data_IF_903940175814
#
_entry.id   IF_903940175814
#
_cell.length_a   1.000
_cell.length_b   1.000
_cell.length_c   1.000
_cell.angle_alpha   90.00
_cell.angle_beta   90.00
_cell.angle_gamma   90.00
#
_symmetry.space_group_name_H-M   'P 1'
#
loop_
_entity.id
_entity.type
_entity.pdbx_description
1 polymer ?
#
# COMPACT_ATOMS: atom_id res chain seq x y z
N UNK A 1 -20.79 -7.71 50.35
CA UNK A 1 -19.80 -8.53 49.79
C UNK A 1 -19.53 -8.70 48.39
N UNK A 2 -20.71 -9.09 47.65
CA UNK A 2 -20.85 -9.04 46.18
C UNK A 2 -20.82 -7.63 45.39
N UNK A 3 -20.65 -6.39 46.32
CA UNK A 3 -20.34 -5.24 45.42
C UNK A 3 -18.86 -4.78 45.14
N UNK A 4 -18.07 -5.41 46.14
CA UNK A 4 -16.93 -4.99 46.26
C UNK A 4 -16.23 -5.94 45.43
N UNK A 5 -16.69 -7.29 45.25
CA UNK A 5 -16.13 -8.09 43.74
C UNK A 5 -16.51 -7.54 42.34
N UNK A 6 -17.32 -6.13 41.96
CA UNK A 6 -17.37 -6.35 40.93
C UNK A 6 -16.53 -4.85 40.46
N UNK A 7 -16.59 -3.96 41.55
CA UNK A 7 -15.42 -3.16 41.19
C UNK A 7 -14.01 -3.01 41.12
N UNK A 8 -13.17 -4.59 41.80
CA UNK A 8 -12.14 -5.28 41.79
C UNK A 8 -11.83 -5.85 39.84
N UNK A 9 -12.55 -6.53 39.65
CA UNK A 9 -12.98 -7.18 38.37
C UNK A 9 -12.46 -5.67 37.12
N UNK A 10 -13.56 -4.68 37.46
CA UNK A 10 -13.59 -3.58 36.14
C UNK A 10 -12.04 -2.81 36.20
N UNK A 11 -11.32 -2.91 37.09
CA UNK A 11 -10.32 -2.07 37.37
C UNK A 11 -9.20 -2.48 36.44
N UNK A 12 -9.00 -3.83 37.15
CA UNK A 12 -8.05 -5.18 36.52
C UNK A 12 -8.42 -5.03 35.17
N UNK A 13 -9.66 -5.29 34.43
CA UNK A 13 -9.49 -5.44 33.17
C UNK A 13 -9.01 -4.17 32.04
N UNK A 14 -9.74 -2.92 32.88
CA UNK A 14 -9.06 -2.14 32.42
C UNK A 14 -7.55 -1.81 31.90
N UNK A 15 -6.84 -1.90 33.45
CA UNK A 15 -5.41 -1.76 33.31
C UNK A 15 -4.71 -3.31 32.23
N UNK A 16 -5.20 -3.90 32.25
CA UNK A 16 -5.03 -5.56 31.40
C UNK A 16 -5.35 -4.80 29.99
N UNK A 17 -6.43 -3.74 29.95
CA UNK A 17 -6.48 -3.57 28.22
C UNK A 17 -5.68 -2.44 27.59
N UNK A 18 -5.21 -1.28 28.95
CA UNK A 18 -4.05 -0.16 28.86
C UNK A 18 -2.31 -0.73 28.61
N UNK A 19 -2.71 -1.67 29.49
CA UNK A 19 -1.28 -2.64 28.86
C UNK A 19 -0.55 -3.02 27.81
N UNK A 20 -1.76 -3.93 27.50
CA UNK A 20 -2.35 -4.60 26.12
C UNK A 20 -2.10 -3.56 24.89
N UNK A 21 -2.71 -2.68 25.31
CA UNK A 21 -2.40 -1.38 24.08
C UNK A 21 -1.10 -0.76 24.14
N UNK A 22 -0.60 -1.00 24.85
CA UNK A 22 0.79 -0.11 25.48
C UNK A 22 1.60 -1.31 24.15
N UNK A 23 2.04 -2.64 24.64
CA UNK A 23 2.41 -3.63 24.47
C UNK A 23 2.48 -3.42 22.47
N UNK A 24 1.52 -3.50 22.33
CA UNK A 24 0.88 -2.98 20.69
C UNK A 24 1.40 -2.02 20.24
N UNK A 25 1.52 -1.17 21.03
CA UNK A 25 2.19 0.22 20.48
C UNK A 25 3.74 0.18 20.23
N UNK A 26 4.51 -0.88 21.04
CA UNK A 26 5.75 -0.92 20.92
C UNK A 26 6.17 -1.62 20.17
N UNK A 27 4.90 -3.22 19.84
CA UNK A 27 5.02 -3.69 18.18
C UNK A 27 5.31 -3.20 17.10
N UNK A 28 4.75 -2.48 17.22
CA UNK A 28 4.40 -1.49 15.80
C UNK A 28 5.62 -0.37 15.71
N UNK A 29 6.31 -0.31 16.84
CA UNK A 29 7.43 0.63 16.45
C UNK A 29 8.59 -0.18 16.42
N UNK A 30 8.70 -1.42 16.73
CA UNK A 30 9.58 -2.34 16.47
C UNK A 30 9.72 -2.56 15.22
N UNK A 31 8.61 -3.11 14.32
CA UNK A 31 8.33 -3.33 13.06
C UNK A 31 8.52 -2.63 12.07
N UNK A 32 8.26 -1.02 12.49
CA UNK A 32 8.54 0.44 11.54
C UNK A 32 10.02 0.45 11.11
N UNK A 33 10.94 0.15 12.71
CA UNK A 33 11.95 0.36 13.23
C UNK A 33 12.84 -0.46 12.14
N UNK A 34 12.52 -1.85 11.63
CA UNK A 34 13.15 -2.70 10.78
C UNK A 34 13.31 -2.84 9.66
N UNK A 35 12.12 -2.23 9.31
CA UNK A 35 11.76 -1.70 7.63
C UNK A 35 12.15 -0.21 6.94
N UNK A 36 12.34 0.77 7.86
CA UNK A 36 12.78 2.18 7.27
C UNK A 36 14.22 2.61 7.28
N UNK A 37 15.01 2.79 6.66
CA UNK A 37 16.07 3.34 7.04
C UNK A 37 16.58 5.00 6.87
N UNK A 38 15.97 4.74 7.18
CA UNK A 38 15.77 6.74 7.51
C UNK A 38 15.68 7.00 8.87
N UNK A 39 16.13 6.70 10.21
CA UNK A 39 16.83 7.10 11.46
C UNK A 39 15.82 8.58 12.13
N UNK A 40 16.10 9.58 11.16
CA UNK A 40 15.09 10.65 12.08
C UNK A 40 13.94 11.07 11.54
N UNK A 41 13.31 10.34 10.46
CA UNK A 41 12.19 10.29 10.49
C UNK A 41 11.06 9.45 11.51
N UNK A 42 12.19 7.98 12.06
CA UNK A 42 11.45 7.27 12.94
C UNK A 42 11.76 7.81 13.97
N UNK A 43 12.76 8.68 14.61
CA UNK A 43 12.83 9.49 16.16
C UNK A 43 11.81 10.57 15.90
N UNK A 44 11.62 11.17 15.40
CA UNK A 44 10.36 12.07 14.72
C UNK A 44 9.02 11.39 15.22
N UNK A 45 8.91 10.46 14.50
CA UNK A 45 7.63 9.72 15.09
C UNK A 45 7.15 8.96 16.16
N UNK A 46 8.27 8.19 16.67
CA UNK A 46 8.49 7.99 17.62
C UNK A 46 8.12 9.16 19.06
N UNK A 47 9.09 10.01 18.56
CA UNK A 47 8.27 11.54 19.58
C UNK A 47 6.95 11.59 19.47
N UNK A 48 6.49 11.75 18.22
CA UNK A 48 5.02 12.04 18.40
C UNK A 48 4.27 11.03 18.90
N UNK A 49 4.72 10.00 18.57
CA UNK A 49 3.43 8.90 19.35
C UNK A 49 3.99 8.84 20.91
N UNK A 50 5.20 8.84 21.43
CA UNK A 50 5.18 9.58 22.82
C UNK A 50 4.39 10.13 23.41
N UNK A 51 4.35 11.48 22.67
CA UNK A 51 3.86 12.50 23.21
C UNK A 51 1.91 11.96 23.05
N UNK A 52 1.43 11.73 22.25
CA UNK A 52 0.40 11.08 22.01
C UNK A 52 0.27 9.51 23.41
N UNK A 53 0.97 9.02 23.38
CA UNK A 53 1.27 7.90 24.58
C UNK A 53 1.08 8.85 25.83
N UNK A 54 1.36 9.38 26.01
CA UNK A 54 1.78 10.55 27.50
C UNK A 54 -0.11 11.05 27.41
N UNK A 55 -0.65 11.63 26.51
CA UNK A 55 -1.73 12.22 26.55
C UNK A 55 -2.82 11.51 26.51
N UNK A 56 -3.08 10.34 26.19
CA UNK A 56 -3.60 8.77 26.58
C UNK A 56 -3.71 8.59 28.04
N UNK A 57 -2.33 8.14 28.31
CA UNK A 57 -2.22 8.15 29.84
C UNK A 57 -3.11 9.33 30.99
N UNK A 58 -3.16 10.54 30.38
CA UNK A 58 -3.22 11.88 31.05
C UNK A 58 -5.14 11.46 30.86
N UNK A 59 -5.18 11.24 30.31
CA UNK A 59 -6.71 10.83 29.81
C UNK A 59 -7.70 10.02 30.35
N UNK A 60 -7.12 8.66 30.35
CA UNK A 60 -7.14 7.64 31.20
C UNK A 60 -7.87 7.76 32.54
N UNK A 61 -6.64 8.50 32.68
CA UNK A 61 -6.71 9.36 34.54
C UNK A 61 -8.09 10.03 34.61
N UNK A 62 -7.97 11.03 33.90
CA UNK A 62 -9.51 12.01 33.56
C UNK A 62 -10.58 11.05 33.50
N UNK A 63 -10.68 10.15 32.91
CA UNK A 63 -12.21 9.35 32.62
C UNK A 63 -12.02 8.77 33.75
N UNK A 64 -11.14 7.93 34.46
CA UNK A 64 -11.38 7.23 36.42
C UNK A 64 -12.01 7.92 37.28
N UNK A 65 -11.79 9.37 36.77
CA UNK A 65 -12.45 10.35 37.75
C UNK A 65 -13.40 10.97 36.83
N UNK A 66 -14.01 11.65 36.03
CA UNK A 66 -15.23 11.67 35.72
C UNK A 66 -16.30 10.21 35.94
N UNK A 67 -15.66 9.36 35.51
CA UNK A 67 -16.31 7.59 35.77
C UNK A 67 -17.16 7.78 37.25
N UNK A 68 -15.92 8.06 38.10
CA UNK A 68 -15.99 8.49 39.58
C UNK A 68 -17.40 9.31 39.77
N UNK A 69 -16.86 10.71 39.16
CA UNK A 69 -18.10 11.97 39.39
C UNK A 69 -19.27 11.22 38.51
N UNK A 70 -19.07 10.41 37.69
CA UNK A 70 -20.56 10.11 37.09
C UNK A 70 -21.28 8.83 38.22
N UNK A 71 -20.98 7.72 38.83
CA UNK A 71 -21.32 6.78 39.68
C UNK A 71 -22.08 7.75 41.34
N UNK A 72 -21.09 9.06 41.11
CA UNK A 72 -21.83 9.88 42.47
C UNK A 72 -23.45 10.60 42.08
N UNK A 73 -23.22 10.79 40.54
CA UNK A 73 -24.26 11.32 39.84
C UNK A 73 -25.42 10.41 39.45
N UNK A 74 -25.52 9.17 39.65
CA UNK A 74 -25.91 8.09 39.20
C UNK A 74 -27.19 7.93 40.13
N UNK A 75 -26.24 8.08 41.30
CA UNK A 75 -27.05 7.80 42.87
C UNK A 75 -27.76 9.35 43.05
N UNK A 76 -28.06 9.96 42.39
CA UNK A 76 -28.90 11.31 42.26
C UNK A 76 -29.63 11.56 41.09
N UNK A 77 -30.09 10.26 40.45
CA UNK A 77 -31.21 10.18 39.26
C UNK A 77 -30.89 10.96 37.68
N UNK A 78 -30.77 9.66 36.88
CA UNK A 78 -30.98 10.43 35.62
C UNK A 78 -30.22 10.38 34.55
N UNK A 79 -30.10 9.64 33.56
CA UNK A 79 -29.22 10.19 31.97
C UNK A 79 -28.10 9.07 31.92
N UNK A 80 -28.10 8.46 32.77
CA UNK A 80 -26.70 7.22 32.55
C UNK A 80 -26.54 6.64 31.62
N UNK A 81 -27.56 6.19 31.43
CA UNK A 81 -28.22 4.98 29.97
C UNK A 81 -27.53 5.31 28.89
N UNK A 82 -28.01 6.68 28.91
CA UNK A 82 -27.87 7.63 27.33
C UNK A 82 -26.81 7.65 26.98
N UNK A 83 -25.78 7.91 28.08
CA UNK A 83 -24.44 8.50 27.90
C UNK A 83 -23.79 7.28 27.82
N UNK A 84 -24.03 5.94 28.56
CA UNK A 84 -23.38 4.74 28.32
C UNK A 84 -23.81 3.98 26.85
N UNK A 85 -25.00 4.25 26.35
CA UNK A 85 -25.50 3.80 25.12
C UNK A 85 -24.67 4.65 23.67
N UNK A 86 -24.46 6.08 24.10
CA UNK A 86 -24.08 6.39 23.59
C UNK A 86 -22.17 6.59 22.64
N UNK A 87 -21.30 6.16 24.23
CA UNK A 87 -20.24 5.74 23.95
C UNK A 87 -19.64 4.65 23.76
N UNK A 88 -20.81 3.56 23.81
CA UNK A 88 -20.80 2.27 23.26
C UNK A 88 -20.61 2.41 21.83
N UNK A 89 -21.74 3.22 21.00
CA UNK A 89 -21.94 3.30 19.63
C UNK A 89 -20.56 4.35 19.41
N UNK A 90 -19.99 4.98 19.93
CA UNK A 90 -18.55 5.89 19.64
C UNK A 90 -18.08 4.57 19.49
N UNK A 91 -17.62 4.11 20.64
CA UNK A 91 -16.21 2.88 20.60
C UNK A 91 -16.94 1.98 19.48
N UNK A 92 -17.43 1.50 19.14
CA UNK A 92 -17.69 0.62 18.12
C UNK A 92 -17.37 1.32 16.50
N UNK A 93 -18.15 2.36 16.04
CA UNK A 93 -17.33 2.89 15.48
C UNK A 93 -15.89 3.44 15.42
N UNK A 94 -15.17 3.48 16.10
CA UNK A 94 -13.94 3.67 16.35
C UNK A 94 -13.09 2.53 16.02
N UNK A 95 -13.50 0.84 16.76
CA UNK A 95 -12.95 -0.02 16.12
C UNK A 95 -13.50 -0.44 14.79
N UNK A 96 -14.53 -0.08 14.04
CA UNK A 96 -14.50 -0.56 12.17
C UNK A 96 -13.71 0.41 11.71
N UNK A 97 -13.82 1.72 12.16
CA UNK A 97 -12.32 2.45 11.58
C UNK A 97 -10.88 1.80 11.64
N UNK A 98 -10.60 1.71 13.07
CA UNK A 98 -9.22 0.75 13.05
C UNK A 98 -9.18 0.04 12.18
N UNK A 99 -9.89 -1.12 12.09
CA UNK A 99 -10.02 -2.31 11.23
C UNK A 99 -9.65 -2.24 10.06
N UNK A 100 -11.05 -0.94 9.36
CA UNK A 100 -11.01 -0.44 8.19
C UNK A 100 -9.17 0.13 7.60
N UNK A 101 -8.30 0.58 8.59
CA UNK A 101 -6.83 1.30 8.72
C UNK A 101 -5.99 -0.13 8.69
N UNK A 102 -6.16 -0.87 9.29
CA UNK A 102 -5.49 -2.29 8.96
C UNK A 102 -5.45 -3.01 7.60
N UNK A 103 -6.69 -2.73 7.28
CA UNK A 103 -7.51 -3.90 5.70
C UNK A 103 -6.41 -2.94 4.89
N UNK A 104 -6.57 -1.77 5.09
CA UNK A 104 -5.89 -0.60 3.60
C UNK A 104 -4.31 -0.79 4.23
N UNK A 105 -4.14 -0.92 5.06
CA UNK A 105 -2.40 -1.04 5.43
C UNK A 105 -1.84 -2.26 4.44
N UNK A 106 -2.57 -3.33 4.86
CA UNK A 106 -2.59 -5.01 4.12
C UNK A 106 -2.46 -4.59 2.48
N UNK A 107 -3.69 -3.92 1.87
CA UNK A 107 -3.90 -3.90 0.66
C UNK A 107 -2.65 -3.10 -0.41
N UNK A 108 -2.21 -2.12 0.83
CA UNK A 108 -1.16 -0.99 0.89
C UNK A 108 -0.32 -1.63 -0.20
N UNK A 109 0.76 -2.82 0.69
CA UNK A 109 1.65 -3.87 1.05
C UNK A 109 1.52 -4.46 -0.40
N UNK A 110 0.24 -4.77 -0.37
CA UNK A 110 0.22 -5.84 -1.59
C UNK A 110 0.28 -5.01 -3.04
N UNK A 111 -0.57 -4.37 -2.88
CA UNK A 111 -0.80 -3.29 -4.49
C UNK A 111 0.79 -2.54 -4.65
N UNK A 112 1.46 -2.31 -3.87
CA UNK A 112 3.22 -1.98 -3.78
C UNK A 112 3.55 -3.19 -4.68
N UNK A 113 3.48 -4.43 -3.32
CA UNK A 113 4.34 -5.64 -3.80
C UNK A 113 3.98 -6.74 -5.44
N UNK A 114 2.83 -6.47 -5.92
CA UNK A 114 2.29 -6.63 -6.94
C UNK A 114 2.92 -5.52 -8.22
N UNK A 115 2.80 -4.29 -7.94
CA UNK A 115 3.49 -3.12 -8.90
C UNK A 115 4.85 -3.17 -9.05
N UNK A 116 5.86 -4.22 -8.32
CA UNK A 116 7.05 -3.89 -7.86
C UNK A 116 7.60 -5.36 -9.02
N UNK A 117 6.15 -6.28 -9.03
CA UNK A 117 6.33 -7.31 -9.93
C UNK A 117 5.85 -6.78 -11.53
N UNK A 118 5.47 -6.15 -11.80
CA UNK A 118 4.79 -6.04 -12.90
C UNK A 118 6.05 -4.87 -13.60
N UNK A 119 6.55 -4.03 -12.96
CA UNK A 119 8.19 -3.18 -12.59
C UNK A 119 9.34 -4.22 -13.34
N UNK A 120 9.35 -5.37 -12.70
CA UNK A 120 10.56 -6.25 -13.04
C UNK A 120 9.48 -7.27 -14.05
N UNK A 121 8.79 -7.25 -14.42
CA UNK A 121 8.26 -8.54 -15.45
C UNK A 121 8.68 -7.12 -17.10
N UNK A 122 8.29 -6.37 -16.71
CA UNK A 122 8.42 -5.26 -17.62
C UNK A 122 9.83 -5.56 -18.24
N UNK A 123 10.43 -4.71 -16.63
CA UNK A 123 12.38 -4.96 -18.10
C UNK A 123 12.38 -6.16 -18.02
N UNK A 124 12.39 -7.53 -17.91
CA UNK A 124 12.31 -8.50 -18.49
C UNK A 124 12.05 -8.73 -20.10
N UNK A 125 10.95 -8.15 -19.81
CA UNK A 125 10.46 -8.32 -21.60
C UNK A 125 10.72 -7.55 -22.49
N UNK A 126 11.02 -5.94 -22.04
CA UNK A 126 11.89 -4.90 -22.90
C UNK A 126 13.03 -5.47 -23.22
N UNK A 127 14.21 -6.64 -22.28
CA UNK A 127 15.62 -7.23 -22.39
C UNK A 127 15.26 -7.76 -23.29
N UNK A 128 14.38 -9.08 -23.30
CA UNK A 128 14.11 -9.98 -23.89
C UNK A 128 13.61 -9.85 -25.20
N UNK A 129 12.98 -8.55 -25.61
CA UNK A 129 12.27 -8.03 -26.98
C UNK A 129 13.67 -7.22 -27.75
N UNK A 130 14.58 -6.47 -27.46
CA UNK A 130 15.96 -6.20 -27.71
C UNK A 130 16.50 -7.19 -28.01
N UNK A 131 16.86 -8.58 -27.70
CA UNK A 131 17.27 -9.27 -28.07
C UNK A 131 16.86 -9.93 -29.15
N UNK A 132 15.73 -10.27 -29.48
CA UNK A 132 14.99 -10.41 -30.57
C UNK A 132 15.20 -9.64 -31.64
N UNK A 133 15.11 -7.96 -31.32
CA UNK A 133 15.11 -7.22 -32.48
C UNK A 133 16.58 -7.20 -33.29
N UNK A 134 17.60 -7.85 -32.29
CA UNK A 134 18.79 -7.70 -32.64
C UNK A 134 19.57 -9.23 -33.26
N UNK A 135 18.74 -10.38 -33.33
CA UNK A 135 18.95 -11.26 -33.72
C UNK A 135 17.95 -11.85 -34.72
N UNK A 136 16.94 -11.04 -35.25
CA UNK A 136 16.11 -10.66 -36.45
C UNK A 136 17.03 -10.11 -37.23
N UNK A 137 17.64 -8.64 -36.63
CA UNK A 137 18.57 -7.97 -37.70
C UNK A 137 19.47 -8.56 -38.10
N UNK A 138 20.29 -9.61 -37.15
CA UNK A 138 21.77 -9.78 -37.45
C UNK A 138 20.96 -11.28 -38.67
N UNK A 139 20.36 -11.83 -38.41
CA UNK A 139 19.30 -13.04 -39.33
C UNK A 139 19.28 -12.15 -40.81
N UNK A 140 18.61 -11.16 -41.13
CA UNK A 140 18.39 -10.62 -42.24
C UNK A 140 19.75 -9.84 -42.73
N UNK A 141 20.74 -9.34 -42.04
CA UNK A 141 21.85 -9.37 -42.82
C UNK A 141 22.66 -10.28 -43.08
N UNK A 142 22.49 -11.74 -42.29
CA UNK A 142 23.07 -12.81 -42.62
C UNK A 142 22.76 -13.18 -43.90
N UNK A 143 21.59 -13.08 -44.04
CA UNK A 143 20.30 -13.58 -45.53
C UNK A 143 21.48 -12.97 -46.53
N UNK A 144 21.13 -11.19 -46.29
CA UNK A 144 22.13 -10.59 -47.53
C UNK A 144 23.33 -10.72 -47.98
N UNK A 145 23.97 -10.80 -46.93
CA UNK A 145 25.52 -11.29 -46.84
C UNK A 145 25.44 -12.43 -47.87
N UNK A 146 24.65 -13.68 -47.63
CA UNK A 146 24.87 -14.79 -48.29
C UNK A 146 24.77 -14.54 -50.01
N UNK A 147 23.21 -13.62 -49.85
CA UNK A 147 23.27 -12.91 -51.45
C UNK A 147 24.25 -12.53 -52.28
N UNK A 148 24.60 -11.63 -51.59
CA UNK A 148 25.94 -10.70 -52.18
C UNK A 148 27.29 -11.79 -52.31
N UNK A 149 27.44 -12.92 -51.07
CA UNK A 149 28.48 -13.41 -51.86
C UNK A 149 28.21 -14.03 -53.43
N UNK A 150 27.34 -14.13 -53.31
CA UNK A 150 26.62 -15.33 -54.89
C UNK A 150 26.85 -14.22 -55.92
N UNK A 151 26.90 -12.70 -55.64
CA UNK A 151 26.85 -11.66 -56.89
C UNK A 151 28.47 -12.00 -57.49
N UNK A 152 28.16 -12.05 -58.85
CA UNK A 152 29.29 -11.89 -59.74
C UNK A 152 29.07 -10.46 -60.96
N UNK A 153 30.18 -9.55 -60.55
CA UNK A 153 30.82 -8.52 -61.36
C UNK A 153 29.97 -8.67 -62.90
N UNK A 154 28.66 -8.04 -63.13
CA UNK A 154 28.36 -8.09 -65.05
C UNK A 154 27.42 -9.08 -64.92
N UNK A 155 26.95 -10.04 -63.69
CA UNK A 155 25.80 -11.15 -63.97
C UNK A 155 24.49 -10.37 -63.01
N UNK A 156 23.20 -10.40 -63.77
CA UNK A 156 22.02 -9.78 -63.66
C UNK A 156 21.53 -10.51 -62.08
N UNK A 157 21.32 -9.10 -60.88
CA UNK A 157 21.63 -9.87 -59.11
C UNK A 157 20.02 -10.45 -59.31
N UNK A 158 20.18 -11.38 -58.87
CA UNK A 158 18.58 -12.39 -58.80
C UNK A 158 17.63 -11.18 -57.97
N UNK A 159 17.91 -10.35 -57.18
CA UNK A 159 17.09 -9.23 -56.21
C UNK A 159 16.36 -8.28 -56.98
N UNK A 160 17.60 -7.64 -57.47
CA UNK A 160 17.13 -6.04 -58.29
C UNK A 160 18.09 -6.04 -59.93
N UNK A 161 17.95 -7.15 -60.10
CA UNK A 161 18.13 -6.91 -61.68
C UNK A 161 19.40 -6.35 -62.45
N UNK A 162 20.38 -5.89 -61.32
CA UNK A 162 21.70 -4.54 -61.29
C UNK A 162 22.91 -5.73 -61.94
N UNK A 163 23.52 -4.92 -62.65
CA UNK A 163 24.69 -5.79 -62.77
C UNK A 163 25.82 -5.38 -62.42
N UNK A 164 26.10 -4.47 -61.92
CA UNK A 164 26.75 -3.60 -60.83
C UNK A 164 26.28 -3.40 -59.49
N UNK A 165 27.25 -3.75 -58.53
CA UNK A 165 26.93 -3.41 -57.27
C UNK A 165 28.57 -2.62 -56.14
N UNK A 166 28.32 -1.63 -56.09
CA UNK A 166 28.97 -0.61 -55.45
C UNK A 166 29.92 -0.92 -54.41
N UNK A 167 28.95 -1.38 -53.67
CA UNK A 167 29.18 -1.88 -51.72
C UNK A 167 28.81 -3.27 -51.73
N UNK A 168 29.24 -4.40 -51.69
CA UNK A 168 28.84 -5.67 -51.27
C UNK A 168 28.71 -5.56 -49.25
N UNK A 169 27.58 -6.16 -49.18
CA UNK A 169 27.51 -6.49 -47.60
C UNK A 169 28.40 -7.46 -47.69
N UNK A 170 28.66 -7.52 -46.59
CA UNK A 170 29.31 -8.64 -45.81
C UNK A 170 28.58 -9.59 -44.82
N UNK A 171 29.15 -11.15 -44.75
CA UNK A 171 28.10 -11.87 -43.89
C UNK A 171 28.51 -11.72 -42.76
N UNK A 172 28.06 -11.57 -41.76
CA UNK A 172 28.05 -11.10 -40.28
C UNK A 172 29.04 -12.68 -40.13
N UNK A 173 29.80 -12.34 -38.60
CA UNK A 173 30.62 -13.91 -38.13
C UNK A 173 29.64 -14.00 -37.39
N UNK A 174 28.45 -13.98 -36.96
CA UNK A 174 27.27 -14.73 -35.93
C UNK A 174 26.23 -14.65 -36.88
N UNK A 175 25.68 -15.72 -37.49
CA UNK A 175 24.12 -15.48 -37.83
C UNK A 175 23.38 -16.40 -36.72
N UNK A 176 22.21 -16.30 -36.46
CA UNK A 176 21.34 -16.71 -35.79
C UNK A 176 21.01 -17.37 -36.54
N UNK A 177 20.66 -19.06 -36.27
CA UNK A 177 19.29 -19.91 -36.78
C UNK A 177 17.83 -19.26 -36.89
N UNK A 178 17.56 -19.93 -37.72
CA UNK A 178 15.66 -20.17 -37.28
C UNK A 178 15.31 -20.76 -36.41
N UNK A 179 16.09 -21.99 -36.13
CA UNK A 179 15.60 -22.55 -34.39
C UNK A 179 15.72 -21.24 -33.67
N UNK A 180 17.00 -20.73 -33.37
CA UNK A 180 17.12 -20.11 -32.31
C UNK A 180 16.01 -18.48 -32.53
N UNK A 181 16.09 -18.08 -33.56
CA UNK A 181 15.07 -16.62 -33.95
C UNK A 181 13.63 -17.70 -33.36
N UNK A 182 13.31 -18.97 -33.49
CA UNK A 182 11.96 -19.56 -33.58
C UNK A 182 11.41 -19.41 -31.65
N UNK A 183 13.12 -20.02 -30.81
CA UNK A 183 13.03 -19.94 -29.77
C UNK A 183 13.12 -18.38 -28.70
N UNK A 184 13.70 -17.39 -29.18
CA UNK A 184 13.76 -16.34 -28.54
C UNK A 184 12.25 -15.41 -28.98
N UNK A 185 11.22 -15.93 -30.47
CA UNK A 185 10.25 -15.31 -30.56
C UNK A 185 9.48 -16.44 -29.14
N UNK A 186 9.02 -17.08 -28.87
CA UNK A 186 8.49 -17.64 -27.78
C UNK A 186 8.82 -17.34 -26.41
N UNK A 187 10.17 -17.04 -25.98
CA UNK A 187 10.51 -16.75 -24.86
C UNK A 187 9.92 -15.24 -24.85
N UNK A 188 10.11 -14.25 -26.34
CA UNK A 188 9.09 -12.92 -26.18
C UNK A 188 7.90 -13.19 -25.66
N UNK A 189 7.13 -13.83 -26.33
CA UNK A 189 5.69 -14.17 -26.10
C UNK A 189 5.19 -14.97 -24.83
N UNK A 190 6.43 -15.25 -23.93
CA UNK A 190 6.01 -15.98 -23.18
C UNK A 190 6.43 -14.07 -21.98
N UNK A 191 7.23 -13.70 -22.51
CA UNK A 191 7.55 -12.39 -21.10
C UNK A 191 6.97 -11.53 -21.59
N UNK A 192 6.04 -11.23 -22.74
CA UNK A 192 4.98 -10.28 -22.78
C UNK A 192 3.60 -10.69 -22.27
N UNK A 193 3.61 -11.86 -22.43
CA UNK A 193 2.55 -12.30 -21.36
C UNK A 193 2.54 -12.40 -19.84
N UNK A 194 3.69 -12.61 -19.49
CA UNK A 194 3.79 -12.53 -18.22
C UNK A 194 3.73 -11.12 -17.90
N UNK A 195 4.31 -9.92 -18.88
CA UNK A 195 4.34 -8.53 -18.00
C UNK A 195 2.44 -7.96 -18.01
N UNK A 196 1.77 -8.80 -18.75
CA UNK A 196 0.51 -8.46 -19.48
C UNK A 196 -0.20 -8.68 -17.67
N UNK A 197 -0.01 -10.17 -17.93
CA UNK A 197 -0.66 -10.79 -16.67
C UNK A 197 -0.43 -10.03 -14.81
N UNK A 198 0.30 -9.49 -14.99
CA UNK A 198 1.15 -8.99 -13.66
C UNK A 198 0.61 -7.26 -14.12
N UNK A 199 0.40 -7.08 -15.12
CA UNK A 199 -0.25 -5.36 -14.98
C UNK A 199 -1.51 -5.60 -14.78
N UNK A 200 -1.90 -6.50 -15.08
CA UNK A 200 -3.76 -6.95 -14.59
C UNK A 200 -3.75 -6.68 -12.82
N UNK A 201 -3.10 -7.52 -12.51
CA UNK A 201 -2.58 -7.89 -11.32
C UNK A 201 -2.48 -6.73 -10.68
N UNK A 202 -1.62 -5.78 -10.81
CA UNK A 202 -0.73 -4.97 -10.43
C UNK A 202 -2.11 -3.71 -10.13
N UNK A 203 -2.78 -3.69 -11.35
CA UNK A 203 -4.39 -2.91 -11.78
C UNK A 203 -5.25 -3.09 -10.35
N UNK A 204 -5.83 -4.35 -10.27
CA UNK A 204 -6.72 -5.27 -9.73
C UNK A 204 -6.50 -4.45 -8.10
N UNK A 205 -5.02 -5.07 -7.48
CA UNK A 205 -4.51 -4.82 -6.49
C UNK A 205 -4.15 -3.24 -6.14
N UNK A 206 -4.08 -2.05 -6.81
CA UNK A 206 -4.40 -0.88 -6.77
C UNK A 206 -6.05 -0.59 -6.86
N UNK A 207 -6.78 -0.93 -7.43
CA UNK A 207 -8.13 -0.48 -7.41
C UNK A 207 -8.68 -1.18 -6.01
N UNK A 208 -8.34 -2.04 -5.72
CA UNK A 208 -8.72 -2.70 -4.31
C UNK A 208 -8.21 -1.62 -3.09
N UNK A 209 -7.06 -1.65 -3.65
CA UNK A 209 -6.51 -0.46 -2.37
C UNK A 209 -7.08 1.48 -2.38
N UNK A 210 -7.63 1.49 -3.48
CA UNK A 210 -8.15 2.67 -3.75
C UNK A 210 -9.54 2.53 -3.05
N UNK A 211 -10.02 1.76 -3.52
CA UNK A 211 -11.50 1.20 -2.84
C UNK A 211 -11.63 1.37 -1.30
N UNK A 212 -10.45 0.93 -0.57
CA UNK A 212 -10.49 0.48 0.86
C UNK A 212 -10.12 1.93 1.27
N UNK A 213 -9.42 2.68 1.10
CA UNK A 213 -8.88 4.01 1.26
C UNK A 213 -10.26 4.80 1.20
N UNK A 214 -11.02 4.88 0.17
CA UNK A 214 -12.49 5.67 -0.33
C UNK A 214 -13.74 5.54 1.07
N UNK A 215 -13.43 4.11 1.24
CA UNK A 215 -14.47 3.72 2.46
C UNK A 215 -13.54 4.10 3.98
N UNK A 216 -12.79 4.10 4.26
CA UNK A 216 -12.17 4.22 5.15
C UNK A 216 -12.16 5.77 5.45
N UNK A 217 -11.78 7.16 4.29
CA UNK A 217 -12.36 8.11 4.28
C UNK A 217 -13.57 8.65 4.71
N UNK A 218 -14.42 8.01 3.73
CA UNK A 218 -16.27 7.92 4.29
C UNK A 218 -15.97 7.67 5.57
N UNK A 219 -15.97 6.43 6.05
CA UNK A 219 -15.65 5.72 7.35
C UNK A 219 -15.83 7.10 8.68
N UNK A 220 -14.19 7.81 8.23
CA UNK A 220 -13.42 8.72 9.09
C UNK A 220 -14.61 9.98 8.97
N UNK A 221 -14.82 10.54 8.34
CA UNK A 221 -15.48 11.53 8.04
C UNK A 221 -17.15 11.72 8.55
N UNK A 222 -17.42 10.94 8.37
CA UNK A 222 -19.20 9.81 9.19
C UNK A 222 -19.06 10.07 10.57
N UNK A 223 -17.69 9.72 11.42
CA UNK A 223 -17.59 9.52 12.48
C UNK A 223 -17.21 11.29 13.07
N UNK A 224 -16.64 11.92 12.32
CA UNK A 224 -16.25 13.53 12.48
C UNK A 224 -17.74 14.54 12.50
N UNK A 225 -18.35 14.16 11.72
CA UNK A 225 -19.85 14.65 10.84
C UNK A 225 -21.09 14.03 12.38
N UNK A 226 -20.91 12.88 13.21
CA UNK A 226 -21.34 12.48 13.88
C UNK A 226 -21.70 13.00 15.26
N UNK A 227 -20.08 13.29 15.64
CA UNK A 227 -19.66 13.23 16.83
C UNK A 227 -19.01 14.46 17.03
N UNK A 228 -18.48 15.42 16.81
CA UNK A 228 -18.06 16.62 16.64
C UNK A 228 -18.75 17.42 16.48
N UNK A 229 -18.65 18.98 17.48
CA UNK A 229 -19.21 19.91 17.23
C UNK A 229 -19.20 20.57 15.65
N UNK A 230 -19.83 21.18 15.26
CA UNK A 230 -19.79 21.69 13.80
C UNK A 230 -19.11 22.61 13.59
N UNK A 231 -18.82 23.65 14.20
CA UNK A 231 -17.30 24.16 14.10
C UNK A 231 -15.95 23.56 14.10
N UNK A 232 -15.48 22.45 14.63
CA UNK A 232 -14.54 21.53 15.28
C UNK A 232 -14.60 20.86 13.37
N UNK A 233 -15.87 20.25 12.86
CA UNK A 233 -16.18 19.59 11.62
C UNK A 233 -15.73 20.31 10.75
N UNK A 234 -15.88 21.14 10.29
CA UNK A 234 -15.53 22.20 9.24
C UNK A 234 -14.06 22.54 9.73
N UNK A 235 -13.41 22.98 10.82
CA UNK A 235 -11.90 23.12 10.66
C UNK A 235 -11.28 22.50 9.89
N UNK A 236 -11.61 20.84 10.71
CA UNK A 236 -11.01 19.65 10.34
C UNK A 236 -11.21 19.50 9.03
N UNK A 237 -12.50 19.44 8.16
CA UNK A 237 -12.81 19.14 6.77
C UNK A 237 -12.09 19.97 6.06
N UNK A 238 -11.70 21.28 6.26
CA UNK A 238 -10.94 22.35 5.21
C UNK A 238 -9.57 22.28 5.18
N UNK A 239 -9.05 21.37 6.42
CA UNK A 239 -7.44 21.08 6.61
C UNK A 239 -6.68 20.37 5.26
N UNK A 240 -7.47 19.16 4.65
CA UNK A 240 -7.56 18.38 3.93
C UNK A 240 -6.34 17.26 4.16
N UNK A 241 -6.26 16.95 5.80
CA UNK A 241 -5.54 15.90 6.66
C UNK A 241 -5.35 15.01 5.89
N UNK A 242 -4.21 14.22 5.42
CA UNK A 242 -3.74 13.14 5.21
C UNK A 242 -4.84 12.08 5.51
N UNK A 243 -5.62 11.41 4.91
CA UNK A 243 -5.86 9.95 5.46
C UNK A 243 -5.37 9.40 6.67
N UNK A 244 -3.88 9.24 7.18
CA UNK A 244 -3.40 8.81 8.56
C UNK A 244 -3.83 9.52 9.64
N UNK A 245 -3.95 10.92 9.14
CA UNK A 245 -3.69 12.13 9.84
C UNK A 245 -5.32 11.83 10.68
N UNK A 246 -6.24 11.79 9.65
CA UNK A 246 -7.33 12.17 10.01
C UNK A 246 -7.86 10.48 10.57
N UNK A 247 -7.75 9.26 10.19
CA UNK A 247 -7.31 7.99 11.02
C UNK A 247 -6.71 8.78 13.00
N UNK A 248 -5.50 9.42 12.77
CA UNK A 248 -5.09 9.61 14.13
C UNK A 248 -5.80 10.55 15.02
N UNK A 249 -6.34 11.46 14.21
CA UNK A 249 -7.43 12.56 14.42
C UNK A 249 -8.40 10.94 15.67
N UNK A 250 -8.99 10.77 14.60
CA UNK A 250 -10.11 9.90 15.11
C UNK A 250 -9.86 9.21 16.50
N UNK A 251 -8.83 8.17 16.57
CA UNK A 251 -8.07 7.43 17.46
C UNK A 251 -7.68 8.63 18.40
N UNK A 252 -7.42 9.84 18.47
CA UNK A 252 -7.52 10.70 19.67
C UNK A 252 -8.78 11.26 20.01
N UNK A 253 -9.80 11.19 19.71
CA UNK A 253 -11.07 11.28 19.86
C UNK A 253 -11.92 10.29 20.83
N UNK A 254 -11.15 9.14 20.74
CA UNK A 254 -11.36 8.12 21.77
C UNK A 254 -11.04 8.66 23.06
N UNK A 255 -10.43 9.10 23.46
CA UNK A 255 -9.54 9.80 24.78
C UNK A 255 -10.43 11.38 24.82
N UNK A 256 -11.43 11.75 23.91
CA UNK A 256 -12.15 12.89 24.18
C UNK A 256 -13.64 12.60 24.34
N UNK A 257 -13.54 11.46 24.29
CA UNK A 257 -15.19 10.83 24.12
C UNK A 257 -15.80 10.74 26.08
N UNK A 258 -15.56 11.79 26.53
CA UNK A 258 -15.37 11.56 28.37
C UNK A 258 -16.17 13.43 28.41
#
# INVERSE_FOLDING_TARGET
>A
KQKEYQTTDGTEKEKAETDFRKEKIDTLYAGVYKNCGNLEFLQTKISELKIQSGQEEQLAKQIKKDLTDLEEKIVSGGNLEIKENSLVVRLQQIQKIEDQQKRYQDLEKKAESKKKAYLTASQKRAEIKEILNKMEQAYLDGQAGILAAGLQDGMPCPVCGSVHHPKLTQTPKEVPTEEQLKKQKKLTEAAEKAASDASVQAGEAAGLMQRCREELTEGVKGYIAQFLPEEETQEILRKELPDHELCLFVKNQESSVQ
#
